data_IF_973228806485
#
_entry.id   IF_973228806485
#
_cell.length_a   1.000
_cell.length_b   1.000
_cell.length_c   1.000
_cell.angle_alpha   90.00
_cell.angle_beta   90.00
_cell.angle_gamma   90.00
#
_symmetry.space_group_name_H-M   'P 1'
#
loop_
_entity.id
_entity.type
_entity.pdbx_description
1 polymer ?
#
# COMPACT_ATOMS: atom_id res chain seq x y z
N UNK A 1 9.70 8.64 -6.39
CA UNK A 1 8.10 9.20 -6.38
C UNK A 1 6.85 8.57 -6.18
N UNK A 2 7.32 7.11 -5.97
CA UNK A 2 6.02 6.42 -4.97
C UNK A 2 6.33 6.15 -3.65
N UNK A 3 7.30 6.86 -3.45
CA UNK A 3 7.70 6.93 -1.81
C UNK A 3 6.92 8.08 -1.06
N UNK A 4 6.19 8.90 -1.98
CA UNK A 4 5.36 10.11 -1.16
C UNK A 4 3.88 9.06 -1.07
N UNK A 5 3.42 8.33 -1.56
CA UNK A 5 2.08 7.74 -1.07
C UNK A 5 2.69 7.22 0.66
N UNK A 6 3.84 6.52 0.81
CA UNK A 6 3.80 5.75 2.47
C UNK A 6 3.98 6.85 3.44
N UNK A 7 4.95 8.17 2.78
CA UNK A 7 4.41 9.46 3.79
C UNK A 7 3.82 9.87 4.28
N UNK A 8 1.88 9.81 3.65
CA UNK A 8 0.89 9.74 4.15
C UNK A 8 0.43 9.79 5.19
N UNK A 9 0.62 10.41 6.53
CA UNK A 9 0.09 10.09 7.47
C UNK A 9 -1.31 10.15 7.46
N UNK A 10 -2.56 9.26 7.95
CA UNK A 10 -3.49 8.61 8.15
C UNK A 10 -4.01 9.24 9.08
N UNK A 11 -3.28 9.30 10.29
CA UNK A 11 -3.75 9.58 12.14
C UNK A 11 -3.59 11.08 11.57
N UNK A 12 -2.54 11.46 11.04
CA UNK A 12 -2.39 13.10 11.74
C UNK A 12 -3.68 13.79 10.82
N UNK A 13 -3.60 13.57 9.50
CA UNK A 13 -5.23 13.26 8.81
C UNK A 13 -6.41 13.54 9.19
N UNK A 14 -6.72 12.49 10.17
CA UNK A 14 -7.88 11.72 10.35
C UNK A 14 -8.13 12.87 11.92
N UNK A 15 -7.27 13.10 12.08
CA UNK A 15 -7.77 14.14 13.82
C UNK A 15 -7.36 15.17 13.23
N UNK A 16 -7.68 15.81 11.68
CA UNK A 16 -8.44 17.03 11.84
C UNK A 16 -10.11 16.83 11.61
N UNK A 17 -10.37 17.11 12.83
CA UNK A 17 -11.98 16.90 12.56
C UNK A 17 -12.15 18.68 13.44
N UNK A 18 -13.42 19.52 13.04
CA UNK A 18 -14.34 20.37 13.56
C UNK A 18 -15.75 20.30 14.31
N UNK A 19 -15.79 20.54 14.73
CA UNK A 19 -17.66 19.77 15.37
C UNK A 19 -17.99 21.28 15.20
N UNK A 20 -17.64 22.31 15.70
CA UNK A 20 -18.43 23.57 15.34
C UNK A 20 -18.39 23.88 14.16
N UNK A 21 -17.78 23.68 12.94
CA UNK A 21 -18.19 24.20 11.70
C UNK A 21 -17.67 23.16 10.62
N UNK A 22 -18.93 22.92 10.42
CA UNK A 22 -18.85 22.14 8.99
C UNK A 22 -18.35 22.54 7.75
N UNK A 23 -18.03 21.73 7.15
CA UNK A 23 -17.75 22.51 5.18
C UNK A 23 -16.29 23.07 5.66
N UNK A 24 -15.24 22.79 6.65
CA UNK A 24 -13.89 23.45 6.61
C UNK A 24 -12.84 23.33 5.90
N UNK A 25 -12.66 21.95 5.43
CA UNK A 25 -11.49 21.30 4.96
C UNK A 25 -12.43 21.22 2.93
N UNK A 26 -11.39 21.47 2.67
CA UNK A 26 -10.84 21.11 0.91
C UNK A 26 -9.96 19.92 0.52
N UNK A 27 -10.63 19.02 -0.15
CA UNK A 27 -9.71 17.98 -0.05
C UNK A 27 -9.88 17.59 -1.75
N UNK A 28 -8.33 17.99 -2.05
CA UNK A 28 -8.65 17.89 -3.89
C UNK A 28 -7.89 16.97 -4.08
N UNK A 29 -8.32 15.92 -4.84
CA UNK A 29 -7.30 14.68 -6.00
C UNK A 29 -7.78 15.74 -7.58
N UNK A 30 -6.87 15.33 -7.97
CA UNK A 30 -6.68 15.40 -9.50
C UNK A 30 -5.58 14.72 -10.55
N UNK A 31 -5.81 14.37 -11.29
CA UNK A 31 -5.16 13.33 -12.48
C UNK A 31 -4.79 14.64 -13.65
N UNK A 32 -2.86 14.66 -12.98
CA UNK A 32 -2.26 15.47 -13.33
C UNK A 32 -1.93 15.45 -15.13
N UNK A 33 -1.67 14.40 -15.61
CA UNK A 33 -1.33 14.07 -17.21
C UNK A 33 -2.36 14.08 -17.95
N UNK A 34 -3.78 14.56 -16.92
CA UNK A 34 -5.10 15.08 -17.95
C UNK A 34 -5.98 16.06 -16.92
N UNK A 35 -4.92 17.39 -16.87
CA UNK A 35 -5.47 18.30 -15.64
C UNK A 35 -6.89 18.78 -16.61
N UNK A 36 -7.68 18.43 -15.80
CA UNK A 36 -9.19 19.36 -16.14
C UNK A 36 -9.46 20.54 -15.33
N UNK A 37 -8.81 21.78 -15.85
CA UNK A 37 -9.11 22.98 -15.18
C UNK A 37 -10.54 22.83 -15.24
N UNK A 38 -11.52 22.62 -16.14
CA UNK A 38 -12.95 23.07 -16.53
C UNK A 38 -13.52 21.79 -15.03
N UNK A 39 -13.49 20.99 -15.14
CA UNK A 39 -13.59 19.72 -13.71
C UNK A 39 -13.58 20.63 -12.12
N UNK A 40 -12.30 21.23 -12.05
CA UNK A 40 -12.15 22.39 -11.18
C UNK A 40 -13.29 23.14 -11.14
N UNK A 41 -13.43 24.42 -12.04
CA UNK A 41 -14.91 25.13 -11.95
C UNK A 41 -15.82 25.02 -11.86
N UNK A 42 -16.10 24.25 -12.86
CA UNK A 42 -17.51 23.36 -12.32
C UNK A 42 -17.53 22.71 -10.58
N UNK A 43 -16.91 22.19 -9.97
CA UNK A 43 -16.94 21.64 -8.99
C UNK A 43 -17.22 22.72 -7.76
N UNK A 44 -16.18 23.62 -7.86
CA UNK A 44 -15.83 24.48 -6.91
C UNK A 44 -17.61 25.29 -7.02
N UNK A 45 -17.64 25.50 -8.66
CA UNK A 45 -19.03 26.42 -8.59
C UNK A 45 -20.34 25.53 -7.72
N UNK A 46 -20.63 24.57 -8.11
CA UNK A 46 -21.09 23.41 -7.31
C UNK A 46 -21.66 23.64 -6.12
N UNK A 47 -20.07 23.42 -5.39
CA UNK A 47 -19.84 23.86 -4.03
C UNK A 47 -20.65 25.10 -3.28
N UNK A 48 -20.26 26.06 -3.81
CA UNK A 48 -20.60 27.56 -3.71
C UNK A 48 -22.19 27.76 -4.08
N UNK A 49 -22.84 27.14 -4.71
CA UNK A 49 -24.19 26.75 -4.54
C UNK A 49 -25.06 26.40 -3.54
N UNK A 50 -24.04 25.25 -2.73
CA UNK A 50 -24.82 24.61 -1.40
C UNK A 50 -24.09 25.60 -0.31
N UNK A 51 -23.16 26.04 -0.26
CA UNK A 51 -22.16 26.84 0.95
C UNK A 51 -23.23 27.91 1.16
N UNK A 52 -24.49 27.96 2.28
CA UNK A 52 -25.04 28.96 2.49
C UNK A 52 -24.43 29.82 3.80
N UNK A 53 -23.38 29.45 4.38
CA UNK A 53 -22.97 30.44 5.85
C UNK A 53 -22.04 31.33 5.39
N UNK A 54 -22.02 32.47 5.71
CA UNK A 54 -20.94 33.18 5.28
C UNK A 54 -19.33 33.28 5.25
N UNK A 55 -19.30 32.85 6.26
CA UNK A 55 -18.10 32.56 7.18
C UNK A 55 -17.65 30.89 6.39
N UNK A 56 -18.06 30.29 6.20
CA UNK A 56 -17.97 28.74 5.14
C UNK A 56 -17.69 28.99 3.95
N UNK A 57 -18.26 30.02 3.35
CA UNK A 57 -18.22 30.13 1.91
C UNK A 57 -16.82 31.60 1.77
N UNK A 58 -16.53 32.18 2.89
CA UNK A 58 -15.62 33.05 2.61
C UNK A 58 -14.22 31.65 2.95
N UNK A 59 -14.01 30.95 3.89
CA UNK A 59 -13.06 29.84 4.22
C UNK A 59 -12.97 29.12 2.67
N UNK A 60 -13.88 28.80 2.13
CA UNK A 60 -14.10 28.11 1.34
C UNK A 60 -13.50 28.40 -0.25
N UNK A 61 -13.94 30.21 -0.60
CA UNK A 61 -12.79 31.23 -1.57
C UNK A 61 -11.70 31.10 -1.24
N UNK A 62 -11.39 31.39 -0.23
CA UNK A 62 -9.52 31.59 0.22
C UNK A 62 -9.09 30.61 0.33
N UNK A 63 -9.60 29.24 0.09
CA UNK A 63 -8.77 28.31 0.44
C UNK A 63 -8.92 27.40 -1.54
N UNK A 64 -9.51 27.71 -2.01
CA UNK A 64 -9.40 27.80 -3.41
C UNK A 64 -8.50 28.52 -4.12
N UNK A 65 -8.53 29.81 -3.76
CA UNK A 65 -7.24 30.78 -4.10
C UNK A 65 -6.15 30.23 -3.96
N UNK A 66 -5.57 29.86 -2.58
CA UNK A 66 -4.53 29.07 -2.33
C UNK A 66 -4.46 27.92 -3.07
N UNK A 67 -5.41 26.58 -3.49
CA UNK A 67 -4.73 25.69 -4.10
C UNK A 67 -4.93 26.14 -5.91
N UNK A 68 -5.37 27.13 -6.15
CA UNK A 68 -5.32 27.99 -7.95
C UNK A 68 -4.03 28.47 -7.67
N UNK A 69 -2.99 29.15 -7.04
CA UNK A 69 -1.87 29.89 -7.17
C UNK A 69 -0.79 28.52 -7.09
N UNK A 70 -1.34 27.83 -6.04
CA UNK A 70 -0.39 26.54 -6.05
C UNK A 70 -0.41 25.73 -7.14
N UNK A 71 -1.66 25.46 -8.03
CA UNK A 71 -1.72 24.58 -9.08
C UNK A 71 -1.33 25.02 -10.31
N UNK A 72 -1.24 26.41 -10.17
CA UNK A 72 -0.74 27.52 -11.38
C UNK A 72 1.46 27.73 -11.11
N UNK A 73 1.50 27.32 -10.02
CA UNK A 73 3.09 27.12 -9.86
C UNK A 73 3.85 26.06 -10.46
N UNK A 74 2.98 25.29 -11.52
CA UNK A 74 3.43 24.50 -11.94
C UNK A 74 3.21 22.99 -11.29
N UNK A 75 3.62 21.91 -12.07
CA UNK A 75 3.13 20.31 -11.80
C UNK A 75 5.09 19.80 -11.91
N UNK A 76 5.50 19.07 -11.39
CA UNK A 76 7.02 18.43 -11.55
C UNK A 76 7.08 17.30 -12.51
N UNK A 77 8.27 17.50 -12.98
CA UNK A 77 8.44 16.23 -13.85
C UNK A 77 8.23 14.46 -13.14
N UNK A 78 7.48 14.23 -14.15
CA UNK A 78 7.08 12.67 -13.88
C UNK A 78 5.63 12.54 -13.11
N UNK A 79 5.35 13.81 -11.97
CA UNK A 79 3.97 13.51 -11.24
C UNK A 79 2.76 13.43 -12.52
N UNK A 80 2.24 12.31 -12.07
CA UNK A 80 0.99 11.74 -12.71
C UNK A 80 -0.69 12.25 -11.80
N UNK A 81 -0.54 12.25 -10.44
CA UNK A 81 -1.05 12.34 -9.76
C UNK A 81 -0.87 13.85 -8.40
N UNK A 82 -1.73 14.53 -8.03
CA UNK A 82 -2.01 15.60 -6.96
C UNK A 82 -3.03 15.41 -5.89
N UNK A 83 -2.85 15.25 -4.56
CA UNK A 83 -3.62 15.52 -3.82
C UNK A 83 -3.20 16.47 -2.96
N UNK A 84 -4.37 17.36 -2.37
CA UNK A 84 -4.43 18.58 -1.34
C UNK A 84 -5.06 18.55 -0.49
N UNK A 85 -5.00 18.78 0.71
CA UNK A 85 -6.18 19.07 1.62
C UNK A 85 -5.43 20.47 2.27
N UNK A 86 -6.39 21.39 2.36
CA UNK A 86 -6.38 22.72 2.74
C UNK A 86 -7.78 23.30 3.65
N UNK A 87 -7.52 24.21 4.20
CA UNK A 87 -8.01 25.06 5.28
C UNK A 87 -8.14 26.47 5.33
N UNK A 88 -8.17 26.72 4.98
CA UNK A 88 -7.88 29.27 5.17
C UNK A 88 -8.21 29.23 6.81
N UNK A 89 -9.07 28.72 6.96
CA UNK A 89 -10.20 28.90 8.65
C UNK A 89 -8.57 28.26 9.37
N UNK A 90 -8.26 27.20 9.22
CA UNK A 90 -7.32 26.39 10.43
C UNK A 90 -6.05 26.28 9.84
N UNK A 91 -5.52 27.80 9.05
CA UNK A 91 -4.09 27.59 8.36
C UNK A 91 -3.65 26.77 7.95
N UNK A 92 -4.41 25.44 7.55
CA UNK A 92 -3.88 24.07 6.76
C UNK A 92 -3.80 24.04 5.77
N UNK A 93 -2.69 23.76 5.44
CA UNK A 93 -2.27 23.31 3.36
C UNK A 93 -1.13 21.76 3.75
N UNK A 94 -1.63 21.17 3.24
CA UNK A 94 -0.90 20.13 2.97
C UNK A 94 -0.92 18.74 1.32
N UNK A 95 0.18 18.84 0.66
CA UNK A 95 0.08 18.46 -0.88
C UNK A 95 0.87 17.10 -0.81
N UNK A 96 0.07 15.97 -1.46
CA UNK A 96 1.22 14.87 -2.23
C UNK A 96 1.18 15.22 -3.45
N UNK A 97 2.32 14.93 -3.55
CA UNK A 97 2.60 14.39 -5.60
C UNK A 97 2.87 13.18 -5.85
N UNK A 98 2.14 12.62 -6.33
CA UNK A 98 2.04 11.54 -6.71
C UNK A 98 2.63 11.02 -8.09
N UNK A 99 3.63 9.48 -8.76
CA UNK A 99 4.23 9.19 -9.93
C UNK A 99 2.47 8.17 -10.35
N UNK A 100 1.57 8.54 -9.75
CA UNK A 100 0.71 7.28 -10.34
C UNK A 100 -0.68 8.60 -10.66
N UNK A 101 -1.88 8.10 -11.93
CA UNK A 101 -2.92 9.22 -11.98
C UNK A 101 -3.96 9.12 -11.00
N UNK A 102 -4.93 10.00 -10.44
CA UNK A 102 -5.81 9.63 -9.69
C UNK A 102 -6.94 9.70 -10.50
N UNK A 103 -8.37 9.86 -9.89
CA UNK A 103 -9.64 9.94 -10.15
C UNK A 103 -9.45 11.92 -9.78
N UNK A 104 -10.43 12.61 -10.70
CA UNK A 104 -10.29 13.80 -10.59
C UNK A 104 -11.72 14.18 -9.30
N UNK A 105 -11.18 14.56 -7.99
CA UNK A 105 -12.50 14.70 -7.17
C UNK A 105 -12.37 16.09 -6.25
N UNK A 106 -13.17 16.49 -5.79
CA UNK A 106 -13.03 17.93 -5.07
C UNK A 106 -14.04 17.19 -3.99
N UNK A 107 -13.73 17.45 -2.80
CA UNK A 107 -15.07 17.41 -1.59
C UNK A 107 -14.90 18.14 -0.86
N UNK A 108 -15.78 18.74 0.09
CA UNK A 108 -15.49 20.02 0.84
C UNK A 108 -16.44 19.30 2.67
N UNK A 109 -15.71 19.33 3.51
CA UNK A 109 -16.33 18.38 4.46
C UNK A 109 -15.29 19.12 5.93
N UNK A 110 -16.14 18.95 7.36
CA UNK A 110 -15.37 18.77 8.49
C UNK A 110 -14.07 18.10 8.68
N UNK A 111 -13.86 17.30 7.98
CA UNK A 111 -12.28 17.10 7.69
C UNK A 111 -11.74 16.74 6.32
N UNK A 112 -10.52 16.41 6.48
CA UNK A 112 -9.96 15.53 5.02
C UNK A 112 -10.61 14.71 4.33
N UNK A 113 -10.96 14.62 3.68
CA UNK A 113 -11.75 13.27 2.95
C UNK A 113 -10.41 12.48 2.73
N UNK A 114 -9.95 11.91 3.56
CA UNK A 114 -8.74 10.69 3.47
C UNK A 114 -8.96 9.42 2.99
N UNK A 115 -10.57 8.72 2.57
CA UNK A 115 -11.26 7.88 2.05
C UNK A 115 -10.07 6.72 0.76
N UNK A 116 -9.88 8.18 -0.28
CA UNK A 116 -9.45 8.15 -1.65
C UNK A 116 -7.61 7.25 -1.07
N UNK A 117 -7.41 7.91 -0.04
CA UNK A 117 -6.13 7.38 0.18
C UNK A 117 -6.16 6.47 0.90
N UNK A 118 -6.84 6.09 1.90
CA UNK A 118 -6.72 4.87 2.19
C UNK A 118 -6.41 3.64 1.45
N UNK A 119 -7.79 3.80 0.40
CA UNK A 119 -7.47 2.58 -0.43
C UNK A 119 -6.51 3.05 -1.65
N UNK A 120 -5.44 3.85 -1.74
CA UNK A 120 -4.17 3.97 -2.72
C UNK A 120 -3.29 3.10 -1.66
N UNK A 121 -3.48 3.43 -0.04
CA UNK A 121 -2.48 3.07 0.52
C UNK A 121 -2.40 1.76 0.27
N UNK A 122 -3.81 0.87 0.29
CA UNK A 122 -3.74 -0.53 0.75
C UNK A 122 -4.11 -1.20 -0.77
N UNK A 123 -4.22 -0.33 -2.13
CA UNK A 123 -3.51 -1.01 -3.14
C UNK A 123 -2.02 -0.90 -3.57
N UNK A 124 -1.24 -0.18 -2.91
CA UNK A 124 -0.20 -0.43 -3.37
C UNK A 124 0.39 -0.02 -2.32
N UNK A 125 0.72 -1.37 -1.17
CA UNK A 125 1.25 -1.78 0.06
C UNK A 125 2.41 -2.34 -0.48
N UNK A 126 3.26 -2.17 -0.14
CA UNK A 126 4.60 -2.64 -0.58
C UNK A 126 5.10 -3.66 -0.32
N UNK A 127 5.41 -5.21 -1.16
CA UNK A 127 5.69 -6.50 -0.77
C UNK A 127 7.23 -6.59 -1.56
N UNK A 128 7.60 -7.56 -0.77
CA UNK A 128 9.29 -8.14 -0.77
C UNK A 128 8.86 -9.15 -1.80
N UNK A 129 9.62 -8.77 -3.11
CA UNK A 129 9.55 -10.39 -4.41
C UNK A 129 11.04 -10.91 -4.42
N UNK A 130 11.27 -12.05 -3.96
CA UNK A 130 12.69 -12.67 -4.03
C UNK A 130 12.28 -13.74 -4.95
N UNK A 131 13.47 -13.44 -6.27
CA UNK A 131 13.41 -14.95 -7.30
C UNK A 131 14.67 -15.48 -7.11
N UNK A 132 14.35 -16.82 -7.23
CA UNK A 132 15.67 -17.81 -6.56
C UNK A 132 15.93 -18.84 -7.09
N UNK A 133 17.11 -19.45 -7.59
CA UNK A 133 17.15 -20.76 -7.77
C UNK A 133 18.59 -21.16 -6.81
N UNK A 134 19.09 -22.41 -7.87
CA UNK A 134 20.40 -23.03 -6.61
C UNK A 134 21.48 -22.12 -6.69
N UNK A 135 21.78 -20.85 -7.32
CA UNK A 135 22.43 -20.03 -7.66
C UNK A 135 22.70 -18.45 -7.65
N UNK A 136 21.57 -17.59 -7.73
CA UNK A 136 21.46 -16.60 -8.32
C UNK A 136 20.22 -16.30 -7.12
N UNK A 137 20.18 -15.07 -6.97
CA UNK A 137 18.55 -14.65 -6.12
C UNK A 137 18.75 -12.77 -6.51
N UNK A 138 17.34 -12.56 -6.85
CA UNK A 138 16.61 -11.12 -7.26
C UNK A 138 15.73 -10.75 -6.31
N UNK A 139 16.05 -9.80 -5.47
CA UNK A 139 15.58 -8.94 -3.78
C UNK A 139 14.63 -8.34 -4.52
N UNK A 140 14.08 -7.78 -4.71
CA UNK A 140 13.02 -6.42 -5.30
C UNK A 140 11.20 -6.18 -4.26
N UNK A 141 11.62 -4.89 -3.90
CA UNK A 141 10.34 -4.57 -3.12
C UNK A 141 9.25 -4.23 -4.31
N UNK A 142 8.30 -4.27 -4.61
CA UNK A 142 7.52 -3.88 -5.36
C UNK A 142 6.27 -3.46 -4.68
N UNK A 143 5.77 -2.50 -5.66
CA UNK A 143 4.65 -1.75 -4.88
C UNK A 143 3.89 -1.07 -6.53
N UNK A 144 2.29 -1.16 -6.42
CA UNK A 144 1.34 -0.88 -7.23
C UNK A 144 1.83 -1.34 -8.74
N UNK A 145 2.68 -2.60 -9.05
CA UNK A 145 3.06 -3.00 -10.29
C UNK A 145 4.60 -2.62 -10.73
N UNK A 146 5.30 -2.09 -9.83
CA UNK A 146 6.56 -1.37 -10.05
C UNK A 146 7.37 -1.62 -9.26
N UNK A 147 8.72 -2.00 -9.88
CA UNK A 147 9.98 -2.25 -9.03
C UNK A 147 10.24 -1.27 -8.37
N UNK A 148 10.85 -0.92 -6.92
CA UNK A 148 10.82 0.03 -5.92
C UNK A 148 12.82 0.13 -6.01
N UNK A 149 13.29 -1.27 -5.60
CA UNK A 149 14.61 -1.73 -4.93
C UNK A 149 14.88 -2.89 -5.87
N UNK A 150 15.87 -2.83 -6.20
CA UNK A 150 16.52 -4.32 -6.70
C UNK A 150 17.66 -4.72 -6.36
N UNK A 151 18.00 -5.95 -5.45
CA UNK A 151 19.41 -6.49 -5.52
C UNK A 151 19.61 -7.47 -5.87
N UNK A 152 20.77 -7.80 -6.49
CA UNK A 152 21.24 -9.15 -7.17
C UNK A 152 22.47 -9.50 -6.68
N UNK A 153 22.17 -10.86 -5.88
CA UNK A 153 22.93 -12.46 -5.35
C UNK A 153 23.07 -13.36 -6.26
N UNK A 154 24.79 -13.14 -6.85
CA UNK A 154 24.90 -14.52 -7.74
C UNK A 154 26.50 -15.02 -7.01
N UNK A 155 25.94 -16.40 -7.06
CA UNK A 155 27.66 -17.16 -6.25
C UNK A 155 27.70 -18.23 -7.10
N UNK A 156 28.95 -18.34 -7.67
CA UNK A 156 29.51 -19.91 -8.14
C UNK A 156 28.87 -21.10 -7.47
N UNK A 157 28.43 -22.17 -7.95
CA UNK A 157 27.90 -23.03 -7.51
C UNK A 157 27.97 -24.12 -8.37
N UNK A 158 28.93 -25.09 -8.08
CA UNK A 158 29.30 -26.02 -9.26
C UNK A 158 28.01 -27.02 -9.77
N UNK A 159 28.60 -27.13 -10.96
CA UNK A 159 27.37 -27.68 -12.14
C UNK A 159 27.03 -29.51 -11.36
N UNK A 160 26.34 -30.05 -11.71
CA UNK A 160 25.94 -31.39 -11.35
C UNK A 160 26.43 -32.67 -12.34
N UNK A 161 27.85 -33.35 -11.74
CA UNK A 161 28.37 -34.42 -12.68
C UNK A 161 27.04 -35.28 -12.75
N UNK A 162 27.49 -36.00 -13.80
CA UNK A 162 26.89 -37.08 -14.58
C UNK A 162 27.72 -38.42 -14.64
N UNK A 163 28.35 -38.66 -13.79
CA UNK A 163 29.53 -39.49 -13.80
C UNK A 163 29.28 -39.93 -12.62
N UNK A 164 29.28 -41.59 -12.20
CA UNK A 164 29.29 -42.10 -11.31
C UNK A 164 30.42 -42.48 -10.39
N UNK A 165 30.15 -42.67 -9.31
CA UNK A 165 31.62 -43.14 -8.08
C UNK A 165 31.77 -42.45 -7.20
N UNK A 166 32.59 -42.72 -6.19
CA UNK A 166 33.08 -42.05 -5.08
C UNK A 166 33.51 -41.02 -4.95
N UNK A 167 33.79 -40.36 -6.15
CA UNK A 167 34.06 -38.63 -6.58
C UNK A 167 32.41 -37.81 -6.60
N UNK A 168 31.69 -38.76 -6.87
CA UNK A 168 30.33 -37.87 -7.19
C UNK A 168 29.36 -37.72 -5.71
N UNK A 169 29.92 -38.56 -4.83
CA UNK A 169 29.40 -38.40 -3.31
C UNK A 169 30.04 -36.93 -2.57
N UNK A 170 31.16 -36.58 -3.16
CA UNK A 170 32.13 -35.05 -3.04
C UNK A 170 31.89 -34.16 -3.40
N UNK A 171 31.36 -34.71 -4.87
CA UNK A 171 31.20 -33.25 -5.69
C UNK A 171 29.59 -32.85 -5.07
N UNK A 172 28.66 -33.68 -5.05
CA UNK A 172 27.40 -33.42 -4.40
C UNK A 172 27.18 -32.88 -2.88
N UNK A 173 28.41 -33.42 -1.62
CA UNK A 173 28.26 -32.51 -0.44
C UNK A 173 29.06 -31.16 -0.68
N UNK A 174 30.04 -31.06 -1.50
CA UNK A 174 30.73 -29.67 -1.98
C UNK A 174 29.52 -28.61 -2.14
N UNK A 175 28.87 -29.10 -3.53
CA UNK A 175 27.83 -28.92 -3.93
C UNK A 175 26.71 -28.46 -2.99
N UNK A 176 26.27 -28.90 -2.15
CA UNK A 176 25.33 -29.09 -0.66
C UNK A 176 25.62 -27.68 -0.33
N UNK A 177 26.79 -27.85 0.25
CA UNK A 177 27.64 -27.32 1.34
C UNK A 177 27.62 -25.65 0.41
N UNK A 178 27.99 -25.05 -0.72
CA UNK A 178 27.74 -24.18 -1.90
C UNK A 178 26.39 -23.51 -1.67
N UNK A 179 25.53 -24.17 -2.44
CA UNK A 179 23.93 -23.94 -1.90
C UNK A 179 23.67 -23.55 -0.75
N UNK A 180 23.93 -24.35 0.81
CA UNK A 180 23.99 -23.48 1.84
C UNK A 180 24.16 -22.37 1.95
N UNK A 181 25.63 -22.18 1.47
CA UNK A 181 26.58 -20.89 2.23
C UNK A 181 25.90 -19.69 1.54
N UNK A 182 24.80 -19.56 -0.41
CA UNK A 182 24.25 -19.12 -1.00
C UNK A 182 22.89 -18.53 -0.45
N UNK A 183 22.04 -19.89 0.38
CA UNK A 183 20.71 -19.38 0.59
C UNK A 183 21.05 -18.95 1.82
N UNK A 184 21.58 -19.06 3.37
CA UNK A 184 22.27 -18.32 4.29
C UNK A 184 21.98 -16.61 3.89
N UNK A 185 23.42 -16.29 2.90
CA UNK A 185 23.58 -15.14 2.66
C UNK A 185 22.07 -14.54 1.45
N UNK A 186 21.20 -15.36 0.98
CA UNK A 186 19.64 -14.35 0.81
C UNK A 186 19.03 -14.47 1.58
N UNK A 187 19.11 -15.10 2.67
CA UNK A 187 18.30 -15.12 3.53
C UNK A 187 18.61 -13.99 4.86
N UNK A 188 19.78 -13.67 5.10
CA UNK A 188 20.22 -11.95 5.94
C UNK A 188 19.74 -11.52 4.57
N UNK A 189 20.15 -11.08 3.52
CA UNK A 189 19.55 -9.88 2.38
C UNK A 189 17.48 -9.94 2.36
N UNK A 190 17.00 -10.71 2.46
CA UNK A 190 15.60 -10.99 3.13
C UNK A 190 15.32 -10.90 3.98
N UNK A 191 16.05 -10.52 5.05
CA UNK A 191 15.70 -10.05 6.62
C UNK A 191 15.64 -8.96 6.94
N UNK A 192 16.39 -7.56 6.27
CA UNK A 192 16.03 -6.89 6.05
C UNK A 192 15.09 -5.81 5.36
N UNK A 193 14.48 -6.49 4.33
CA UNK A 193 13.07 -6.09 3.77
C UNK A 193 12.71 -5.77 4.88
N UNK A 194 11.86 -4.13 4.89
CA UNK A 194 10.89 -4.15 5.30
C UNK A 194 9.58 -3.89 4.60
N UNK A 195 9.63 -5.08 4.67
CA UNK A 195 8.01 -5.65 3.68
C UNK A 195 7.01 -6.53 4.95
N UNK A 196 5.49 -6.01 4.96
CA UNK A 196 5.08 -6.74 5.90
C UNK A 196 4.53 -8.40 4.82
N UNK A 197 4.59 -8.69 3.72
CA UNK A 197 4.45 -9.78 3.03
C UNK A 197 5.80 -10.06 2.06
N UNK A 198 5.83 -10.77 1.60
CA UNK A 198 7.00 -11.60 0.78
C UNK A 198 6.76 -12.93 -0.09
N UNK A 199 6.83 -13.16 -1.39
CA UNK A 199 7.01 -13.27 -2.20
C UNK A 199 8.18 -14.09 -2.64
N UNK A 200 8.10 -15.60 -2.53
CA UNK A 200 9.01 -16.11 -2.97
C UNK A 200 9.30 -16.93 -4.39
N UNK A 201 9.58 -16.47 -5.08
CA UNK A 201 9.67 -16.88 -6.64
C UNK A 201 10.56 -17.73 -7.17
N UNK A 202 11.02 -18.56 -8.31
CA UNK A 202 12.10 -19.30 -9.41
C UNK A 202 11.45 -20.64 -9.54
N UNK A 203 12.24 -21.31 -10.18
CA UNK A 203 12.23 -22.33 -10.85
C UNK A 203 13.03 -23.46 -9.64
N UNK A 204 12.14 -24.40 -9.73
CA UNK A 204 12.23 -25.62 -8.77
C UNK A 204 12.23 -25.57 -7.33
N UNK A 205 12.97 -25.89 -6.25
CA UNK A 205 12.84 -26.29 -5.06
C UNK A 205 13.47 -25.11 -4.27
N UNK A 206 14.61 -24.69 -4.71
CA UNK A 206 15.71 -23.47 -3.93
C UNK A 206 14.66 -22.38 -3.02
N UNK A 207 13.29 -22.21 -3.71
CA UNK A 207 12.50 -21.01 -2.98
C UNK A 207 12.13 -21.93 -1.68
N UNK A 208 11.90 -23.04 -1.35
CA UNK A 208 11.21 -23.94 -0.18
C UNK A 208 12.67 -23.99 0.71
N UNK A 209 13.93 -24.29 -0.07
CA UNK A 209 15.09 -24.75 0.99
C UNK A 209 15.17 -23.20 1.72
N UNK A 210 14.91 -22.01 0.88
CA UNK A 210 15.54 -21.03 1.38
C UNK A 210 14.48 -20.84 2.91
N UNK A 211 13.54 -21.42 3.10
CA UNK A 211 12.49 -20.84 4.22
C UNK A 211 13.12 -21.80 5.28
N UNK A 212 14.13 -22.66 5.20
CA UNK A 212 15.15 -23.22 5.90
C UNK A 212 15.98 -22.22 6.86
N UNK A 213 16.19 -21.73 6.19
CA UNK A 213 17.29 -20.30 6.44
C UNK A 213 16.75 -18.94 7.10
N UNK A 214 15.52 -18.57 6.99
CA UNK A 214 14.61 -17.73 7.78
C UNK A 214 14.53 -17.62 8.86
N UNK A 215 14.74 -16.31 9.49
CA UNK A 215 14.67 -16.52 11.12
C UNK A 215 12.69 -16.17 10.70
N UNK A 216 12.29 -16.96 12.09
CA UNK A 216 10.55 -17.41 12.71
C UNK A 216 10.23 -16.53 11.78
N UNK A 217 9.84 -15.03 12.27
CA UNK A 217 9.06 -14.04 12.26
C UNK A 217 9.65 -13.44 10.84
N UNK A 218 10.29 -13.53 9.80
CA UNK A 218 10.43 -13.57 8.25
C UNK A 218 9.99 -14.65 7.49
N UNK A 219 10.21 -15.91 8.36
CA UNK A 219 9.40 -16.83 7.60
C UNK A 219 7.58 -16.87 7.68
N UNK A 220 7.49 -16.37 8.58
CA UNK A 220 5.52 -15.99 8.75
C UNK A 220 5.12 -14.82 7.62
N UNK A 221 6.14 -13.82 7.03
CA UNK A 221 5.91 -13.02 6.26
C UNK A 221 5.38 -13.24 4.71
N UNK A 222 6.43 -15.16 4.59
CA UNK A 222 6.40 -15.28 3.39
C UNK A 222 4.58 -16.01 3.13
N UNK A 223 3.91 -15.36 1.77
CA UNK A 223 2.32 -15.50 1.82
C UNK A 223 2.57 -16.51 0.54
N UNK A 224 3.48 -16.71 -0.29
CA UNK A 224 3.09 -17.80 -1.52
C UNK A 224 4.75 -17.70 -1.98
N UNK A 225 4.78 -19.01 -2.88
CA UNK A 225 5.36 -19.64 -3.74
C UNK A 225 5.09 -19.74 -5.41
N UNK A 226 5.75 -18.99 -6.11
CA UNK A 226 5.53 -18.95 -7.85
C UNK A 226 6.85 -19.79 -8.61
N UNK A 227 6.30 -20.32 -9.45
CA UNK A 227 6.81 -20.89 -10.29
C UNK A 227 7.60 -19.82 -11.44
N UNK A 228 8.57 -19.69 -11.67
CA UNK A 228 8.89 -18.83 -12.17
C UNK A 228 10.60 -18.94 -12.96
N UNK A 229 10.36 -18.62 -14.07
CA UNK A 229 12.37 -18.70 -14.63
C UNK A 229 12.37 -17.62 -14.47
N UNK A 230 13.86 -17.36 -14.60
CA UNK A 230 14.78 -16.29 -14.60
C UNK A 230 14.83 -15.00 -15.74
N UNK A 231 14.26 -14.20 -15.84
CA UNK A 231 14.18 -13.02 -16.77
C UNK A 231 12.84 -13.19 -17.00
N UNK A 232 11.78 -13.77 -17.00
CA UNK A 232 10.22 -13.82 -17.16
C UNK A 232 9.69 -12.72 -16.32
N UNK A 233 8.62 -11.86 -16.80
CA UNK A 233 8.35 -10.56 -15.62
C UNK A 233 7.02 -11.41 -14.70
N UNK A 234 7.63 -11.51 -14.03
CA UNK A 234 7.10 -12.11 -12.61
C UNK A 234 6.02 -11.09 -11.55
N UNK A 235 6.56 -9.90 -11.60
CA UNK A 235 5.50 -9.11 -10.95
C UNK A 235 4.31 -9.10 -11.06
N UNK A 236 3.26 -9.25 -12.50
CA UNK A 236 2.26 -9.25 -12.55
C UNK A 236 1.53 -9.97 -12.15
N UNK A 237 2.28 -11.44 -12.16
CA UNK A 237 1.90 -12.56 -11.42
C UNK A 237 2.41 -12.77 -9.88
N UNK A 238 3.17 -11.57 -9.10
CA UNK A 238 3.22 -11.49 -8.12
C UNK A 238 2.25 -10.73 -7.08
N UNK A 239 1.99 -9.69 -8.20
CA UNK A 239 0.37 -8.76 -7.95
C UNK A 239 -0.66 -9.39 -7.30
N UNK A 240 -1.40 -10.44 -8.22
CA UNK A 240 -2.46 -11.67 -8.42
C UNK A 240 -2.32 -12.17 -7.43
N UNK A 241 -1.03 -12.90 -6.76
CA UNK A 241 -0.63 -13.60 -5.46
C UNK A 241 -1.25 -12.61 -4.57
N UNK A 242 -0.63 -11.63 -4.53
CA UNK A 242 -1.05 -10.45 -3.52
C UNK A 242 -2.53 -10.08 -3.20
N UNK A 243 -3.18 -10.03 -4.57
CA UNK A 243 -4.53 -9.46 -4.12
C UNK A 243 -5.87 -10.95 -3.89
N UNK A 244 -5.36 -12.24 -3.79
CA UNK A 244 -5.78 -13.22 -3.24
C UNK A 244 -5.48 -13.97 -2.03
N UNK A 245 -4.30 -12.89 -1.38
CA UNK A 245 -3.87 -12.94 0.17
C UNK A 245 -4.61 -12.09 0.89
N UNK A 246 -4.62 -11.05 0.32
CA UNK A 246 -5.46 -9.97 0.71
C UNK A 246 -7.15 -10.39 0.83
N UNK A 247 -7.64 -10.65 0.22
CA UNK A 247 -8.59 -11.53 -0.16
C UNK A 247 -8.91 -12.12 1.33
N UNK A 248 -8.09 -13.50 1.28
CA UNK A 248 -8.33 -14.08 2.26
C UNK A 248 -8.28 -13.60 3.24
N UNK A 249 -6.89 -12.61 3.61
CA UNK A 249 -7.20 -11.84 4.85
C UNK A 249 -8.16 -11.30 5.61
N UNK A 250 -9.26 -10.34 4.43
CA UNK A 250 -10.60 -9.62 4.62
C UNK A 250 -11.55 -10.70 4.96
N UNK A 251 -11.70 -11.64 4.53
CA UNK A 251 -12.38 -13.09 4.67
C UNK A 251 -12.38 -13.60 5.92
N UNK A 252 -11.21 -13.51 6.74
CA UNK A 252 -10.84 -13.86 7.90
C UNK A 252 -11.20 -13.26 8.78
N UNK A 253 -10.64 -11.40 9.04
CA UNK A 253 -11.27 -10.46 9.76
C UNK A 253 -12.45 -10.56 9.68
N UNK A 254 -13.32 -10.63 8.98
CA UNK A 254 -15.03 -10.84 8.76
C UNK A 254 -15.72 -11.72 9.34
N UNK A 255 -14.58 -13.11 9.63
CA UNK A 255 -15.12 -14.37 9.96
C UNK A 255 -14.99 -14.27 11.67
N UNK A 256 -13.63 -13.64 11.66
CA UNK A 256 -13.37 -12.91 13.51
C UNK A 256 -14.46 -12.38 13.90
N UNK A 257 -14.94 -11.17 13.12
CA UNK A 257 -15.51 -10.76 13.63
C UNK A 257 -17.09 -11.23 14.35
N UNK A 258 -17.92 -11.99 12.91
CA UNK A 258 -18.67 -12.75 12.97
C UNK A 258 -18.56 -13.89 14.72
N UNK A 259 -17.33 -14.24 14.62
CA UNK A 259 -17.54 -15.31 16.00
C UNK A 259 -17.37 -14.42 17.40
N UNK A 260 -16.71 -13.15 17.17
CA UNK A 260 -16.92 -12.45 18.54
C UNK A 260 -17.93 -11.64 18.67
N UNK A 261 -18.86 -11.88 17.82
CA UNK A 261 -20.74 -11.47 17.77
C UNK A 261 -21.29 -12.71 18.18
N UNK A 262 -21.10 -13.82 17.70
CA UNK A 262 -21.45 -14.77 18.33
C UNK A 262 -21.32 -15.78 19.68
N UNK A 263 -20.08 -14.99 19.94
CA UNK A 263 -19.39 -15.35 21.63
C UNK A 263 -19.81 -14.55 22.66
N UNK A 264 -20.83 -13.22 21.95
CA UNK A 264 -21.16 -12.30 22.89
C UNK A 264 -19.58 -11.68 23.25
N UNK A 265 -18.51 -11.20 22.75
CA UNK A 265 -17.44 -11.11 22.42
C UNK A 265 -17.26 -9.51 22.47
N UNK A 266 -16.17 -8.78 22.68
CA UNK A 266 -15.95 -7.40 22.20
C UNK A 266 -16.05 -7.27 20.73
N UNK A 267 -17.30 -7.52 19.93
CA UNK A 267 -17.86 -6.68 18.86
C UNK A 267 -19.20 -6.52 19.06
N UNK A 268 -19.46 -5.18 18.30
CA UNK A 268 -20.42 -4.84 17.87
C UNK A 268 -20.83 -4.60 16.34
N UNK A 269 -21.78 -4.64 16.28
CA UNK A 269 -22.77 -4.35 14.46
C UNK A 269 -23.75 -3.90 14.73
N UNK A 270 -24.03 -3.02 13.41
CA UNK A 270 -25.18 -2.34 13.46
C UNK A 270 -24.79 -0.71 13.43
N UNK A 271 -25.15 -0.07 12.54
CA UNK A 271 -24.64 1.61 12.46
C UNK A 271 -24.91 2.39 13.65
N UNK A 272 -26.08 2.19 14.13
CA UNK A 272 -26.19 3.08 15.46
C UNK A 272 -25.01 2.79 16.39
N UNK A 273 -25.16 1.56 17.04
CA UNK A 273 -23.88 0.53 18.28
C UNK A 273 -22.64 1.04 17.58
N UNK A 274 -22.29 1.14 16.58
CA UNK A 274 -21.04 1.12 16.15
C UNK A 274 -20.45 2.84 16.37
N UNK A 275 -21.70 3.10 15.81
CA UNK A 275 -20.93 4.79 16.21
C UNK A 275 -20.92 5.29 17.25
N UNK A 276 -21.54 4.43 18.37
CA UNK A 276 -21.63 4.89 19.74
C UNK A 276 -20.06 4.39 20.28
N UNK A 277 -20.32 2.84 20.12
CA UNK A 277 -18.62 2.56 20.53
C UNK A 277 -17.37 3.63 19.72
N UNK A 278 -17.33 3.96 18.62
CA UNK A 278 -16.79 4.88 18.03
C UNK A 278 -16.41 6.04 18.87
N UNK A 279 -18.03 7.23 18.76
CA UNK A 279 -17.29 7.89 19.74
C UNK A 279 -17.21 8.02 21.09
N UNK A 280 -16.71 6.82 22.05
CA UNK A 280 -16.16 6.34 23.30
C UNK A 280 -14.92 5.93 23.16
N UNK A 281 -14.60 5.81 21.43
CA UNK A 281 -13.22 5.45 21.70
C UNK A 281 -12.89 3.75 22.28
N UNK A 282 -13.77 3.00 21.86
CA UNK A 282 -13.67 1.68 22.38
C UNK A 282 -13.16 0.71 20.71
N UNK A 283 -13.75 1.77 19.43
CA UNK A 283 -13.17 0.49 18.55
C UNK A 283 -11.47 0.61 17.99
N UNK A 284 -11.05 -0.54 18.25
CA UNK A 284 -9.78 -1.28 17.80
C UNK A 284 -9.92 -1.00 16.18
N UNK A 285 -10.94 -1.61 15.39
CA UNK A 285 -10.81 -1.99 13.93
C UNK A 285 -12.23 -2.03 13.62
N UNK A 286 -12.92 -1.36 12.68
CA UNK A 286 -13.49 -0.67 11.80
C UNK A 286 -13.98 -1.55 10.62
N UNK A 287 -15.06 -2.42 10.07
CA UNK A 287 -15.05 -3.19 8.96
C UNK A 287 -16.23 -2.41 8.46
N UNK A 288 -15.95 -1.87 7.19
CA UNK A 288 -17.05 -1.19 6.41
C UNK A 288 -17.30 -1.59 4.61
N UNK A 289 -18.66 -1.88 5.00
CA UNK A 289 -18.82 -2.55 3.37
C UNK A 289 -17.87 -1.57 2.38
N UNK A 290 -17.56 -1.91 1.17
CA UNK A 290 -17.22 -0.97 0.04
C UNK A 290 -18.48 -0.13 -0.33
N UNK A 291 -18.68 1.37 -0.40
CA UNK A 291 -19.48 1.78 -0.92
C UNK A 291 -20.58 2.00 0.33
N UNK A 292 -20.55 2.00 1.52
CA UNK A 292 -21.47 2.23 2.53
C UNK A 292 -21.22 4.08 2.85
N UNK A 293 -22.66 4.53 3.03
CA UNK A 293 -22.45 5.91 3.15
C UNK A 293 -23.80 6.31 4.40
N UNK A 294 -23.32 6.78 5.26
CA UNK A 294 -24.81 7.38 6.44
C UNK A 294 -24.73 8.81 5.42
N UNK A 295 -26.25 8.95 5.51
CA UNK A 295 -26.92 10.16 5.19
C UNK A 295 -27.11 10.76 6.58
#
# INVERSE_FOLDING_TARGET
MLDNIQKIDLRELSSLYDEESRDVFISLYLNVENLDKKFIEERANACRSVLKDGLTRENFEKTMDWINDYIKEGMEEGQKGLIIFASYLKNFFTDYKLGIPLKNMLVVDSSPYIKPVAELLDLYDEYGLVMINSNKARIYTVSGGKIGYEKRIAEHVMNRHKKGGWSQARFQRIRKGEIKHFLKKVAEDVEKLDARYIILAGPGEAKKWLMDYLPKNVGERVVSFIDAKFGEDVVATSEKAMEEERSVERKELVQNLVNEILKNGLAVHGVRETIEAMRNGQVEMLLIKKGFSIK
#
